data_IF_627650542684
#
_entry.id   IF_627650542684
#
_cell.length_a   1.000
_cell.length_b   1.000
_cell.length_c   1.000
_cell.angle_alpha   90.00
_cell.angle_beta   90.00
_cell.angle_gamma   90.00
#
_symmetry.space_group_name_H-M   'P 1'
#
loop_
_entity.id
_entity.type
_entity.pdbx_description
1 polymer ?
#
# COMPACT_ATOMS: atom_id res chain seq x y z
N UNK A 1 -4.39 20.12 -15.38
CA UNK A 1 -4.80 18.41 -15.53
C UNK A 1 -4.07 17.86 -13.90
N UNK A 2 -4.84 16.73 -13.85
CA UNK A 2 -5.15 15.99 -13.02
C UNK A 2 -3.47 15.35 -13.32
N UNK A 3 -2.18 15.07 -12.71
CA UNK A 3 -1.06 14.10 -12.60
C UNK A 3 -1.56 12.62 -12.63
N UNK A 4 -1.05 12.04 -12.78
CA UNK A 4 -1.39 9.91 -12.46
C UNK A 4 -1.33 9.83 -10.87
N UNK A 5 -0.53 10.69 -10.34
CA UNK A 5 -0.34 10.41 -9.22
C UNK A 5 -1.76 11.12 -8.56
N UNK A 6 -2.37 12.34 -8.84
CA UNK A 6 -3.49 12.96 -8.50
C UNK A 6 -4.80 12.14 -8.41
N UNK A 7 -5.06 11.07 -9.57
CA UNK A 7 -5.49 10.36 -10.01
C UNK A 7 -5.87 9.04 -9.01
N UNK A 8 -4.10 8.81 -9.24
CA UNK A 8 -4.31 7.48 -8.14
C UNK A 8 -4.68 7.21 -6.70
N UNK A 9 -4.64 8.89 -5.96
CA UNK A 9 -4.69 9.31 -5.01
C UNK A 9 -6.30 9.23 -4.93
N UNK A 10 -6.68 9.88 -5.73
CA UNK A 10 -8.50 9.75 -5.78
C UNK A 10 -9.16 8.43 -5.31
N UNK A 11 -8.38 7.43 -6.25
CA UNK A 11 -8.80 5.94 -5.52
C UNK A 11 -8.86 5.65 -4.64
N UNK A 12 -7.35 6.21 -4.18
CA UNK A 12 -7.08 5.86 -2.61
C UNK A 12 -7.96 6.32 -1.84
N UNK A 13 -8.52 7.56 -1.30
CA UNK A 13 -9.54 8.17 -0.76
C UNK A 13 -10.62 7.35 -0.99
N UNK A 14 -11.07 7.14 -1.94
CA UNK A 14 -12.31 6.13 -2.59
C UNK A 14 -12.65 5.00 -1.85
N UNK A 15 -11.44 4.15 -1.85
CA UNK A 15 -11.10 3.07 -1.40
C UNK A 15 -11.72 2.87 0.24
N UNK A 16 -12.62 1.74 0.46
CA UNK A 16 -13.20 1.58 1.52
C UNK A 16 -12.59 0.98 2.64
N UNK A 17 -12.49 1.59 4.14
CA UNK A 17 -11.34 0.92 4.46
C UNK A 17 -12.32 0.77 6.07
N UNK A 18 -11.41 -0.37 6.99
CA UNK A 18 -11.98 -0.62 8.10
C UNK A 18 -11.89 0.19 9.24
N UNK A 19 -12.84 0.49 10.31
CA UNK A 19 -13.00 0.95 10.93
C UNK A 19 -13.49 0.71 12.56
N UNK A 20 -12.90 0.86 13.43
CA UNK A 20 -13.31 0.48 15.06
C UNK A 20 -13.18 1.51 16.08
N UNK A 21 -14.66 1.61 16.65
CA UNK A 21 -14.83 2.47 17.55
C UNK A 21 -14.87 4.46 16.80
N UNK A 22 -15.04 4.07 15.72
CA UNK A 22 -15.23 5.16 14.89
C UNK A 22 -14.03 6.30 14.25
N UNK A 23 -13.15 5.52 14.54
CA UNK A 23 -11.26 5.34 13.73
C UNK A 23 -11.06 4.33 12.99
N UNK A 24 -10.45 5.21 11.62
CA UNK A 24 -10.75 4.32 10.89
C UNK A 24 -8.90 3.75 10.40
N UNK A 25 -9.01 2.46 10.42
CA UNK A 25 -7.18 1.48 10.73
C UNK A 25 -6.66 2.44 9.70
N UNK A 26 -5.43 2.32 10.12
CA UNK A 26 -4.50 3.11 9.31
C UNK A 26 -3.67 2.02 8.69
N UNK A 27 -3.53 1.17 8.72
CA UNK A 27 -3.37 -0.40 8.02
C UNK A 27 -3.30 0.36 6.51
N UNK A 28 -3.77 0.42 5.83
CA UNK A 28 -3.93 0.88 4.53
C UNK A 28 -3.07 1.81 3.93
N UNK A 29 -3.12 3.43 4.50
CA UNK A 29 -2.18 4.40 4.63
C UNK A 29 -0.74 3.93 4.30
N UNK A 30 -0.42 3.43 5.72
CA UNK A 30 0.89 2.57 6.01
C UNK A 30 1.45 2.13 5.40
N UNK A 31 1.16 1.23 5.00
CA UNK A 31 1.32 0.28 3.44
C UNK A 31 1.86 1.57 2.49
N UNK A 32 1.18 2.21 2.24
CA UNK A 32 1.37 3.19 0.97
C UNK A 32 1.95 4.12 1.23
N UNK A 33 2.37 4.72 2.89
CA UNK A 33 3.54 5.31 3.26
C UNK A 33 4.58 4.38 2.88
N UNK A 34 4.64 3.61 3.64
CA UNK A 34 6.21 3.06 3.37
C UNK A 34 6.26 3.04 1.87
N UNK A 35 6.02 2.17 1.00
CA UNK A 35 6.06 2.14 -0.26
C UNK A 35 6.57 3.65 -1.01
N UNK A 36 6.09 4.38 -0.86
CA UNK A 36 6.06 5.75 -1.42
C UNK A 36 7.86 6.53 -0.74
N UNK A 37 7.99 5.67 0.94
CA UNK A 37 9.04 6.19 1.20
C UNK A 37 10.00 5.48 0.62
N UNK A 38 10.38 4.19 0.10
CA UNK A 38 11.24 3.72 -0.45
C UNK A 38 11.21 3.66 -1.93
N UNK A 39 10.30 4.51 -2.49
CA UNK A 39 10.15 4.48 -3.79
C UNK A 39 11.62 5.24 -4.32
N UNK A 40 12.48 4.99 -5.18
CA UNK A 40 13.79 5.93 -5.52
C UNK A 40 13.93 5.34 -7.16
N UNK A 41 14.70 6.13 -7.65
CA UNK A 41 15.72 5.57 -9.28
C UNK A 41 16.09 4.48 -8.62
N UNK A 42 17.35 4.00 -8.15
CA UNK A 42 18.08 3.24 -7.90
C UNK A 42 17.15 2.43 -7.35
N UNK A 43 16.33 1.92 -6.83
CA UNK A 43 15.22 1.03 -6.27
C UNK A 43 14.51 0.22 -6.88
N UNK A 44 14.45 -0.99 -6.88
CA UNK A 44 13.32 -2.10 -8.20
C UNK A 44 11.83 -1.15 -7.61
N UNK A 45 10.75 -1.29 -8.66
CA UNK A 45 9.32 -0.65 -8.38
C UNK A 45 8.57 -1.61 -7.43
N UNK A 46 8.49 -2.84 -7.45
CA UNK A 46 8.34 -4.24 -6.71
C UNK A 46 8.74 -4.62 -5.70
N UNK A 47 8.53 -5.59 -4.72
CA UNK A 47 9.38 -5.64 -3.41
C UNK A 47 8.71 -7.33 -3.13
N UNK A 48 9.61 -7.83 -2.53
CA UNK A 48 8.90 -9.16 -2.41
C UNK A 48 8.39 -9.17 -0.77
N UNK A 49 7.12 -9.87 -1.19
CA UNK A 49 6.54 -10.17 0.20
C UNK A 49 7.24 -10.82 1.31
N UNK A 50 7.32 -11.62 1.46
CA UNK A 50 8.59 -12.41 2.44
C UNK A 50 9.47 -11.93 2.92
N UNK A 51 10.39 -10.88 2.39
CA UNK A 51 11.24 -9.76 2.46
C UNK A 51 10.70 -8.28 3.18
N UNK A 52 9.83 -8.19 3.14
CA UNK A 52 8.89 -6.32 3.10
C UNK A 52 8.44 -7.03 4.43
N UNK A 53 7.52 -8.60 4.77
CA UNK A 53 6.81 -8.77 5.65
C UNK A 53 6.84 -7.79 6.98
N UNK A 54 8.44 -8.09 7.34
CA UNK A 54 8.32 -7.54 8.78
C UNK A 54 8.53 -6.00 9.26
N UNK A 55 9.16 -5.38 7.88
CA UNK A 55 8.86 -3.81 7.53
C UNK A 55 7.58 -3.81 7.52
N UNK A 56 6.88 -3.92 6.82
CA UNK A 56 5.60 -3.42 6.68
C UNK A 56 4.54 -3.50 8.10
N UNK A 57 4.81 -4.86 8.45
CA UNK A 57 4.36 -5.11 10.30
C UNK A 57 4.65 -3.85 11.14
N UNK A 58 6.33 -3.35 11.01
CA UNK A 58 6.91 -2.02 11.65
C UNK A 58 6.08 -0.89 11.75
N UNK A 59 6.31 -0.14 10.31
CA UNK A 59 5.33 0.80 9.16
C UNK A 59 3.95 0.54 9.90
N UNK A 60 3.37 -0.40 10.21
CA UNK A 60 1.82 -0.19 10.54
C UNK A 60 1.64 0.07 12.11
N UNK A 61 2.33 -0.92 12.81
CA UNK A 61 3.03 -0.67 14.17
C UNK A 61 3.22 0.86 14.48
N UNK A 62 4.06 1.62 13.58
CA UNK A 62 4.42 2.79 14.16
C UNK A 62 3.44 4.08 13.45
N UNK A 63 2.36 3.88 12.94
CA UNK A 63 1.08 4.47 12.85
C UNK A 63 -0.25 4.07 13.50
N UNK A 64 0.40 3.26 14.58
CA UNK A 64 -0.88 2.91 15.16
C UNK A 64 -1.82 1.93 15.41
N UNK A 65 -1.32 1.36 14.41
CA UNK A 65 -2.56 -0.17 13.84
C UNK A 65 -1.42 -1.23 14.46
N UNK A 66 -2.33 -2.21 14.48
CA UNK A 66 -2.03 -3.88 15.07
C UNK A 66 -2.42 -5.11 13.95
N UNK A 67 -1.64 -5.82 14.15
CA UNK A 67 -1.80 -7.03 13.36
C UNK A 67 -0.85 -7.14 12.04
N UNK A 68 -0.92 -7.94 10.74
CA UNK A 68 -0.49 -7.76 10.16
C UNK A 68 -0.66 -7.61 8.77
N UNK A 69 0.28 -7.19 7.69
CA UNK A 69 -0.14 -6.41 6.40
C UNK A 69 -1.10 -7.31 5.25
N UNK A 70 -0.84 -8.66 5.84
CA UNK A 70 -1.94 -9.75 4.47
C UNK A 70 -2.83 -8.84 4.21
N UNK A 71 -3.80 -8.73 4.90
CA UNK A 71 -4.98 -7.91 4.45
C UNK A 71 -5.57 -6.57 4.53
N UNK A 72 -4.44 -6.01 4.81
CA UNK A 72 -4.27 -4.31 3.40
C UNK A 72 -3.36 -4.37 2.11
N UNK A 73 -2.66 -5.16 2.58
CA UNK A 73 -1.81 -5.24 1.31
C UNK A 73 -2.73 -6.06 -0.33
N UNK A 74 -3.90 -6.78 0.10
CA UNK A 74 -4.25 -7.73 -0.79
C UNK A 74 -6.04 -6.81 -0.67
N UNK A 75 -6.07 -6.15 0.16
CA UNK A 75 -7.26 -5.30 -0.27
C UNK A 75 -6.63 -4.01 -1.08
N UNK A 76 -5.81 -3.58 -1.08
CA UNK A 76 -5.25 -2.61 -1.87
C UNK A 76 -5.09 -3.07 -3.27
N UNK A 77 -4.23 -4.49 -3.34
CA UNK A 77 -3.97 -5.47 -4.74
C UNK A 77 -5.38 -5.07 -5.11
N UNK A 78 -6.24 -5.82 -4.87
CA UNK A 78 -8.15 -5.86 -5.35
C UNK A 78 -8.59 -4.62 -5.63
N UNK A 79 -8.67 -3.83 -5.07
CA UNK A 79 -8.97 -2.17 -5.49
C UNK A 79 -8.16 -1.63 -6.69
N UNK A 80 -7.06 -2.30 -6.91
CA UNK A 80 -5.94 -1.89 -8.29
C UNK A 80 -5.34 -0.62 -7.90
N UNK A 81 -5.53 -0.29 -6.42
CA UNK A 81 -4.05 1.34 -6.16
C UNK A 81 -3.14 0.17 -6.18
N UNK A 82 -2.62 -1.37 -5.75
CA UNK A 82 -1.08 -1.35 -6.25
C UNK A 82 -1.12 -2.86 -7.19
N UNK A 83 -0.13 -2.90 -7.21
CA UNK A 83 -0.02 -4.22 -8.71
C UNK A 83 0.94 -5.20 -7.74
N UNK A 84 0.43 -6.63 -8.30
CA UNK A 84 1.13 -7.87 -7.70
C UNK A 84 1.71 -8.63 -8.60
N UNK A 85 2.59 -9.57 -8.89
CA UNK A 85 3.01 -10.06 -9.68
C UNK A 85 3.44 -11.35 -9.08
N UNK A 86 3.05 -12.55 -9.53
CA UNK A 86 3.40 -14.56 -8.97
C UNK A 86 2.05 -14.88 -8.59
N UNK A 87 0.75 -13.95 -8.44
CA UNK A 87 -0.11 -14.48 -7.98
C UNK A 87 -0.54 -13.59 -7.18
N UNK A 88 -1.84 -13.78 -6.63
CA UNK A 88 -3.05 -12.32 -6.38
C UNK A 88 -3.85 -13.52 -5.77
N UNK A 89 -4.19 -13.20 -4.57
CA UNK A 89 -5.33 -13.69 -3.42
C UNK A 89 -6.79 -13.14 -3.89
N UNK A 90 -7.78 -14.26 -3.84
CA UNK A 90 -9.23 -13.85 -4.74
C UNK A 90 -9.94 -12.55 -3.64
N UNK A 91 -10.25 -11.97 -4.52
CA UNK A 91 -11.01 -10.50 -3.82
C UNK A 91 -12.07 -10.81 -2.71
N UNK A 92 -12.17 -12.63 -2.73
CA UNK A 92 -13.83 -12.66 -1.65
C UNK A 92 -13.13 -13.81 -0.27
N UNK A 93 -11.29 -13.55 -0.73
CA UNK A 93 -10.25 -14.36 0.63
C UNK A 93 -10.92 -13.86 1.66
N UNK A 94 -10.99 -14.67 2.85
CA UNK A 94 -11.10 -13.68 4.04
C UNK A 94 -9.67 -13.72 4.76
N UNK A 95 -9.04 -13.26 5.37
CA UNK A 95 -8.23 -13.02 5.99
C UNK A 95 -7.36 -13.55 6.32
N UNK A 96 -7.83 -14.95 7.01
CA UNK A 96 -6.35 -16.01 6.97
C UNK A 96 -5.97 -16.91 5.45
N UNK A 97 -7.29 -16.89 4.82
CA UNK A 97 -6.93 -17.64 3.44
C UNK A 97 -5.94 -16.47 2.82
N UNK A 98 -6.23 -15.37 2.57
CA UNK A 98 -5.18 -14.11 2.21
C UNK A 98 -3.54 -13.82 2.95
N UNK A 99 -3.74 -14.42 4.01
CA UNK A 99 -2.09 -14.85 4.73
C UNK A 99 -1.37 -15.86 4.19
N UNK A 100 -2.42 -17.13 3.89
CA UNK A 100 -2.12 -18.55 3.48
C UNK A 100 -1.13 -18.12 2.08
N UNK A 101 -2.27 -17.44 1.25
CA UNK A 101 -1.83 -17.45 -0.24
C UNK A 101 -0.63 -16.60 -0.48
N UNK A 102 -0.37 -15.76 0.23
CA UNK A 102 0.64 -14.61 0.26
C UNK A 102 1.96 -15.64 0.72
N UNK A 103 2.09 -16.13 1.89
CA UNK A 103 2.90 -17.28 2.31
C UNK A 103 3.62 -18.08 1.54
N UNK A 104 2.61 -18.76 0.90
CA UNK A 104 2.55 -19.66 -0.26
C UNK A 104 3.65 -19.29 -1.67
N UNK A 105 2.59 -18.45 -2.49
CA UNK A 105 2.75 -17.61 -3.09
C UNK A 105 4.29 -16.82 -3.33
N UNK A 106 4.40 -15.99 -2.14
CA UNK A 106 5.54 -15.33 -2.36
C UNK A 106 5.68 -14.38 -3.37
N UNK A 107 4.64 -13.60 -3.33
CA UNK A 107 4.22 -12.20 -4.89
C UNK A 107 5.14 -11.54 -4.51
N UNK A 108 5.71 -10.83 -5.65
CA UNK A 108 6.16 -9.23 -5.52
C UNK A 108 5.48 -8.14 -5.43
N UNK A 109 5.11 -7.39 -5.04
CA UNK A 109 3.99 -5.90 -5.26
C UNK A 109 4.55 -4.49 -5.05
N UNK A 110 3.92 -3.59 -5.62
CA UNK A 110 4.35 -2.54 -5.39
C UNK A 110 3.24 -1.26 -6.08
N UNK A 111 3.84 -0.11 -6.02
CA UNK A 111 3.23 0.90 -6.64
C UNK A 111 2.56 0.60 -8.18
N UNK A 112 2.48 1.25 -9.21
CA UNK A 112 1.84 1.21 -10.41
C UNK A 112 2.90 1.71 -10.80
N UNK A 113 3.17 1.18 -12.33
CA UNK A 113 4.64 1.86 -12.75
C UNK A 113 4.81 3.31 -13.01
N UNK A 114 3.32 3.77 -13.72
CA UNK A 114 3.27 5.30 -13.83
C UNK A 114 3.48 6.21 -12.61
N UNK A 115 3.12 6.33 -11.65
CA UNK A 115 2.79 6.74 -10.16
C UNK A 115 4.43 6.26 -9.91
N UNK A 116 4.79 5.43 -9.75
CA UNK A 116 6.33 5.35 -9.31
C UNK A 116 7.17 6.25 -10.18
N UNK A 117 7.18 6.15 -11.73
CA UNK A 117 7.77 6.74 -12.29
C UNK A 117 7.81 8.12 -12.19
N UNK A 118 6.42 8.73 -11.74
CA UNK A 118 6.04 9.70 -11.19
C UNK A 118 6.87 10.57 -9.87
N UNK A 119 6.93 9.57 -9.35
CA UNK A 119 7.03 10.13 -7.91
C UNK A 119 8.62 10.05 -7.64
N UNK A 120 9.62 9.31 -8.41
CA UNK A 120 10.92 8.71 -8.50
C UNK A 120 11.71 10.00 -9.33
N UNK A 121 10.95 10.48 -10.50
CA UNK A 121 11.16 11.57 -10.95
C UNK A 121 11.17 13.13 -10.72
N UNK A 122 10.17 13.49 -9.55
CA UNK A 122 9.87 14.48 -9.42
C UNK A 122 9.56 14.44 -7.27
N UNK A 123 10.91 15.00 -6.68
CA UNK A 123 10.55 14.98 -5.57
C UNK A 123 9.53 15.46 -4.74
N UNK A 124 8.82 17.11 -5.37
CA UNK A 124 8.26 17.33 -5.01
C UNK A 124 6.66 17.17 -5.14
N UNK A 125 6.65 15.80 -5.80
CA UNK A 125 5.12 15.06 -6.36
C UNK A 125 5.20 14.34 -5.06
N UNK A 126 6.82 13.39 -4.67
CA UNK A 126 6.49 12.35 -3.71
C UNK A 126 5.99 13.16 -2.30
N UNK A 127 6.79 14.46 -2.57
CA UNK A 127 6.41 14.59 -1.06
C UNK A 127 5.06 15.07 -0.56
N UNK A 128 4.23 16.01 -1.96
CA UNK A 128 2.78 16.07 -1.40
C UNK A 128 2.12 14.69 -1.63
N UNK A 129 2.61 13.83 -1.85
CA UNK A 129 1.74 12.20 -1.88
C UNK A 129 1.74 11.67 -0.85
N UNK A 130 3.00 12.31 0.02
CA UNK A 130 2.95 11.48 2.05
C UNK A 130 2.40 12.27 2.66
N UNK A 131 2.17 14.04 1.83
CA UNK A 131 1.61 14.39 3.34
C UNK A 131 0.40 14.26 2.70
N UNK A 132 -0.26 14.01 2.04
CA UNK A 132 -1.64 13.53 1.43
C UNK A 132 -2.12 12.38 2.41
N UNK A 133 -1.36 11.26 1.96
CA UNK A 133 -1.17 10.00 2.54
C UNK A 133 -1.34 10.12 4.36
N UNK A 134 -0.30 10.83 4.61
CA UNK A 134 -0.24 11.38 6.27
C UNK A 134 -1.35 11.65 6.48
N UNK A 135 -2.27 12.17 6.15
CA UNK A 135 -3.39 13.37 6.19
C UNK A 135 -4.31 11.97 6.09
N UNK A 136 -4.46 11.04 5.85
CA UNK A 136 -5.61 9.74 5.89
C UNK A 136 -5.38 9.07 7.44
N UNK A 137 -4.38 9.35 8.05
CA UNK A 137 -4.34 8.73 9.65
C UNK A 137 -4.86 9.18 10.34
N UNK A 138 -4.83 10.69 10.28
CA UNK A 138 -6.04 11.21 11.32
C UNK A 138 -7.19 11.82 11.09
N UNK A 139 -7.71 11.01 10.11
CA UNK A 139 -9.33 10.72 10.21
C UNK A 139 -9.71 8.98 10.73
#
# INVERSE_FOLDING_TARGET
MDSVTDKWMSKVRASKRGSANGKRHPHQPAVLIWLVEIAHVDTSRMVNWTNSKSQLTRAIKSKGGQGSPESPVTALTNAGILEMTGGNPSATASAPAARLALNQVNPNFGLPTDVWSEITSDPEIKDRLLKQLESQLDK
#
